data_IF_216682556622
#
_entry.id   IF_216682556622
#
_cell.length_a   1.000
_cell.length_b   1.000
_cell.length_c   1.000
_cell.angle_alpha   90.00
_cell.angle_beta   90.00
_cell.angle_gamma   90.00
#
_symmetry.space_group_name_H-M   'P 1'
#
loop_
_entity.id
_entity.type
_entity.pdbx_description
1 polymer ?
#
# COMPACT_ATOMS: atom_id res chain seq x y z
N UNK A 1 -12.70 22.73 4.08
CA UNK A 1 -11.93 23.57 4.73
C UNK A 1 -10.82 22.48 5.76
N UNK A 2 -9.65 22.68 5.71
CA UNK A 2 -8.62 22.07 6.15
C UNK A 2 -8.64 22.27 7.78
N UNK A 3 -9.57 21.43 8.40
CA UNK A 3 -9.69 22.50 9.70
C UNK A 3 -8.26 21.49 10.48
N UNK A 4 -7.46 22.55 10.99
CA UNK A 4 -6.27 22.59 12.01
C UNK A 4 -6.74 21.87 13.23
N UNK A 5 -6.20 20.49 14.22
CA UNK A 5 -6.79 20.42 15.22
C UNK A 5 -5.18 20.32 16.31
N UNK A 6 -6.00 21.11 17.51
CA UNK A 6 -4.42 21.12 18.46
C UNK A 6 -4.65 20.08 19.88
N UNK A 7 -3.82 19.48 19.17
CA UNK A 7 -3.29 18.18 20.90
C UNK A 7 -2.19 18.65 21.21
N UNK A 8 -2.24 18.36 22.92
CA UNK A 8 -1.32 18.14 23.53
C UNK A 8 -0.75 16.94 23.91
N UNK A 9 0.87 16.66 23.08
CA UNK A 9 1.35 15.71 23.57
C UNK A 9 2.66 15.12 24.33
N UNK A 10 3.13 14.32 24.82
CA UNK A 10 4.39 14.48 25.79
C UNK A 10 5.15 13.67 24.91
N UNK A 11 5.94 13.87 24.56
CA UNK A 11 7.34 13.29 23.76
C UNK A 11 8.41 12.80 24.84
N UNK A 12 9.28 11.93 24.74
CA UNK A 12 10.60 11.40 24.76
C UNK A 12 11.22 13.08 24.55
N UNK A 13 12.26 12.96 25.82
CA UNK A 13 13.26 14.52 25.73
C UNK A 13 14.00 14.33 24.28
N UNK A 14 14.46 13.30 24.24
CA UNK A 14 15.45 12.72 23.14
C UNK A 14 15.05 12.84 21.74
N UNK A 15 13.66 12.48 21.35
CA UNK A 15 12.71 12.66 20.46
C UNK A 15 12.66 14.58 20.05
N UNK A 16 12.50 14.72 21.21
CA UNK A 16 12.25 16.58 20.87
C UNK A 16 13.61 17.35 20.46
N UNK A 17 14.77 16.61 20.80
CA UNK A 17 15.87 16.78 20.73
C UNK A 17 16.24 16.98 19.07
N UNK A 18 15.81 15.52 18.72
CA UNK A 18 16.09 15.19 17.22
C UNK A 18 15.54 15.97 16.35
N UNK A 19 13.90 16.35 16.72
CA UNK A 19 12.75 17.22 16.20
C UNK A 19 13.52 18.76 16.34
N UNK A 20 14.11 19.34 17.32
CA UNK A 20 14.39 20.56 16.85
C UNK A 20 15.99 20.94 16.36
N UNK A 21 16.83 19.65 16.19
CA UNK A 21 17.70 19.74 15.10
C UNK A 21 17.69 19.58 13.88
N UNK A 22 16.28 18.99 13.47
CA UNK A 22 15.80 18.63 12.08
C UNK A 22 15.08 19.79 11.33
N UNK A 23 14.15 20.38 12.67
CA UNK A 23 13.09 22.01 12.37
C UNK A 23 13.40 22.54 13.32
N UNK A 24 13.23 24.13 13.02
CA UNK A 24 12.96 25.23 13.48
C UNK A 24 11.67 25.48 14.71
N UNK A 25 11.45 25.97 15.41
CA UNK A 25 9.61 26.09 16.45
C UNK A 25 9.16 25.63 14.96
N UNK A 26 9.32 27.19 14.08
CA UNK A 26 7.49 27.01 13.52
C UNK A 26 7.10 25.94 12.26
N UNK A 27 8.47 25.02 12.58
CA UNK A 27 8.21 23.93 11.29
C UNK A 27 8.12 22.35 12.26
N UNK A 28 8.27 22.30 13.86
CA UNK A 28 8.19 21.09 14.30
C UNK A 28 6.92 20.38 14.17
N UNK A 29 5.67 21.28 14.42
CA UNK A 29 4.04 20.92 14.51
C UNK A 29 4.17 20.26 12.82
N UNK A 30 4.76 20.63 11.49
CA UNK A 30 4.85 20.26 10.24
C UNK A 30 5.46 19.19 10.07
N UNK A 31 6.42 18.53 10.48
CA UNK A 31 7.17 17.52 10.87
C UNK A 31 6.65 16.58 11.38
N UNK A 32 6.41 16.69 12.40
CA UNK A 32 5.38 16.03 13.44
C UNK A 32 4.06 15.11 12.66
N UNK A 33 3.44 16.27 12.04
CA UNK A 33 2.37 16.15 11.36
C UNK A 33 2.70 14.76 9.80
N UNK A 34 3.57 15.22 9.34
CA UNK A 34 3.88 14.64 7.95
C UNK A 34 4.74 13.23 8.34
N UNK A 35 5.19 13.04 9.75
CA UNK A 35 5.95 11.88 10.32
C UNK A 35 4.94 10.90 10.79
N UNK A 36 3.97 11.24 11.18
CA UNK A 36 2.65 11.00 11.70
C UNK A 36 2.02 10.38 10.24
N UNK A 37 1.44 11.53 9.33
CA UNK A 37 1.01 11.06 8.01
C UNK A 37 1.41 9.61 7.50
N UNK A 38 2.40 9.51 7.34
CA UNK A 38 3.60 8.46 6.69
C UNK A 38 3.73 7.11 7.46
N UNK A 39 3.78 7.73 8.59
CA UNK A 39 3.02 6.21 9.05
C UNK A 39 2.34 5.44 9.55
N UNK A 40 1.18 6.58 9.28
CA UNK A 40 -0.23 5.97 9.17
C UNK A 40 -0.78 5.40 7.81
N UNK A 41 0.06 5.93 6.69
CA UNK A 41 -0.13 5.59 5.38
C UNK A 41 0.79 4.18 5.39
N UNK A 42 1.83 3.98 5.64
CA UNK A 42 2.48 2.62 5.97
C UNK A 42 1.57 1.41 6.74
N UNK A 43 1.10 1.91 7.89
CA UNK A 43 0.10 0.94 8.69
C UNK A 43 -0.72 0.11 7.80
N UNK A 44 -1.80 1.34 7.33
CA UNK A 44 -2.54 0.94 6.40
C UNK A 44 -1.85 0.06 5.35
N UNK A 45 -0.85 0.38 4.70
CA UNK A 45 -0.40 -0.93 3.51
C UNK A 45 -0.44 -1.82 4.01
N UNK A 46 0.18 -2.18 5.08
CA UNK A 46 0.91 -3.20 5.95
C UNK A 46 -0.54 -4.18 6.21
N UNK A 47 -1.15 -3.16 6.55
CA UNK A 47 -3.13 -3.94 7.17
C UNK A 47 -3.54 -4.38 6.15
N UNK A 48 -3.37 -3.75 4.88
CA UNK A 48 -3.81 -4.28 3.81
C UNK A 48 -3.48 -5.30 2.83
N UNK A 49 -1.95 -5.26 3.12
CA UNK A 49 -1.07 -6.65 2.41
C UNK A 49 -1.51 -7.61 3.20
N UNK A 50 -1.52 -7.73 4.73
CA UNK A 50 -1.89 -9.21 5.14
C UNK A 50 -3.61 -9.33 5.49
N UNK A 51 -4.52 -8.80 4.72
CA UNK A 51 -5.77 -8.71 4.75
C UNK A 51 -5.75 -9.64 2.85
N UNK A 52 -4.75 -8.74 2.05
CA UNK A 52 -4.74 -9.36 1.32
C UNK A 52 -4.05 -10.69 0.99
N UNK A 53 -2.95 -11.51 1.38
CA UNK A 53 -2.66 -12.63 1.73
C UNK A 53 -3.10 -13.47 2.28
N UNK A 54 -4.20 -13.46 3.59
CA UNK A 54 -4.92 -14.16 4.29
C UNK A 54 -5.61 -14.37 2.94
N UNK A 55 -6.41 -13.64 2.63
CA UNK A 55 -7.43 -13.67 1.10
C UNK A 55 -7.21 -14.93 -0.13
N UNK A 56 -5.43 -14.59 -0.33
CA UNK A 56 -5.18 -15.21 -1.38
C UNK A 56 -5.09 -16.88 -0.72
N UNK A 57 -4.91 -16.93 0.09
CA UNK A 57 -3.75 -18.40 0.95
C UNK A 57 -5.69 -18.69 0.91
N UNK A 58 -7.05 -18.36 1.41
CA UNK A 58 -7.55 -18.71 1.58
C UNK A 58 -8.57 -19.33 0.70
N UNK A 59 -8.18 -18.59 -0.57
CA UNK A 59 -9.03 -18.78 -1.93
C UNK A 59 -7.95 -19.36 -2.69
N UNK A 60 -6.84 -20.24 -2.50
CA UNK A 60 -5.71 -20.46 -3.13
C UNK A 60 -5.95 -22.29 -4.24
N UNK A 61 -6.71 -22.47 -3.74
CA UNK A 61 -7.36 -24.12 -4.25
C UNK A 61 -8.28 -23.66 -4.77
N UNK A 62 -9.11 -22.84 -4.80
CA UNK A 62 -10.56 -22.50 -5.79
C UNK A 62 -10.03 -21.40 -6.69
N UNK A 63 -8.90 -20.96 -6.96
CA UNK A 63 -8.17 -19.60 -7.73
C UNK A 63 -7.71 -20.31 -8.72
N UNK A 64 -6.91 -21.69 -8.13
CA UNK A 64 -6.41 -22.70 -8.88
C UNK A 64 -7.24 -23.59 -9.72
N UNK A 65 -8.33 -24.13 -9.31
CA UNK A 65 -9.52 -24.90 -9.92
C UNK A 65 -10.07 -23.58 -11.19
N UNK A 66 -10.07 -22.76 -10.82
CA UNK A 66 -10.71 -21.36 -11.85
C UNK A 66 -9.65 -21.68 -12.97
N UNK A 67 -8.17 -21.25 -12.75
CA UNK A 67 -7.63 -20.95 -13.77
C UNK A 67 -7.10 -22.16 -14.64
N UNK A 68 -7.78 -23.52 -14.01
CA UNK A 68 -7.67 -24.83 -14.76
C UNK A 68 -8.81 -25.02 -15.54
N UNK A 69 -10.25 -24.25 -15.08
CA UNK A 69 -10.78 -24.31 -16.19
C UNK A 69 -11.15 -23.36 -17.36
N UNK A 70 -10.02 -22.44 -17.25
CA UNK A 70 -9.92 -21.60 -18.23
C UNK A 70 -8.62 -21.36 -19.12
N UNK A 71 -7.96 -22.49 -18.74
CA UNK A 71 -6.52 -22.32 -19.51
C UNK A 71 -6.66 -22.80 -21.20
N UNK A 72 -7.45 -23.99 -21.34
CA UNK A 72 -7.61 -24.14 -22.47
C UNK A 72 -8.05 -23.35 -23.79
N UNK A 73 -9.11 -22.12 -23.03
CA UNK A 73 -9.79 -21.10 -23.87
C UNK A 73 -8.79 -20.01 -23.75
N UNK A 74 -8.21 -19.77 -23.00
CA UNK A 74 -6.97 -18.70 -22.90
C UNK A 74 -5.48 -19.46 -23.99
N UNK A 75 -5.73 -20.40 -23.94
CA UNK A 75 -4.38 -20.88 -24.99
C UNK A 75 -4.87 -20.55 -26.39
N UNK A 76 -6.30 -20.63 -26.57
CA UNK A 76 -7.00 -21.02 -27.59
C UNK A 76 -6.79 -19.39 -28.32
N UNK A 77 -7.57 -18.46 -27.73
CA UNK A 77 -7.45 -17.20 -27.55
C UNK A 77 -5.46 -16.44 -28.02
N UNK A 78 -4.69 -17.21 -27.22
CA UNK A 78 -3.13 -16.84 -27.37
C UNK A 78 -3.09 -16.98 -28.76
N UNK A 79 -3.40 -18.18 -29.31
CA UNK A 79 -2.80 -18.31 -30.24
C UNK A 79 -3.37 -17.51 -31.84
N UNK A 80 -5.22 -17.44 -31.70
CA UNK A 80 -5.77 -16.73 -32.98
C UNK A 80 -4.89 -14.99 -32.29
N UNK A 81 -4.63 -14.52 -31.53
CA UNK A 81 -3.71 -13.33 -31.21
C UNK A 81 -2.30 -13.03 -32.07
N UNK A 82 -1.81 -14.26 -32.06
CA UNK A 82 -0.32 -14.80 -32.70
C UNK A 82 -0.31 -14.86 -34.18
N UNK A 83 -1.46 -15.60 -34.71
CA UNK A 83 -1.90 -15.71 -35.90
C UNK A 83 -2.12 -14.35 -36.52
N UNK A 84 -2.57 -13.66 -36.06
CA UNK A 84 -3.59 -12.08 -36.61
C UNK A 84 -1.90 -11.30 -36.71
N UNK A 85 -1.04 -11.48 -35.49
CA UNK A 85 0.16 -10.78 -36.34
C UNK A 85 1.01 -11.27 -36.78
N UNK A 86 0.50 -12.10 -37.22
CA UNK A 86 1.68 -12.75 -38.36
C UNK A 86 1.63 -12.22 -39.82
N UNK A 87 0.40 -12.01 -40.16
CA UNK A 87 -0.34 -11.99 -41.31
C UNK A 87 -0.35 -10.36 -42.07
N UNK A 88 0.30 -9.57 -40.96
CA UNK A 88 0.44 -8.32 -41.51
C UNK A 88 2.10 -7.95 -41.62
#
# INVERSE_FOLDING_TARGET
MLTTEKITITLPSDLMAAVRAMAPARRQSQLIAEAIRTYIAEQQRQALRDRLMVGYQANADADIALAAEWEAVEYEAWQDQASLVRDE
#
